data_IF_553567792579
#
_entry.id   IF_553567792579
#
_cell.length_a   1.000
_cell.length_b   1.000
_cell.length_c   1.000
_cell.angle_alpha   90.00
_cell.angle_beta   90.00
_cell.angle_gamma   90.00
#
_symmetry.space_group_name_H-M   'P 1'
#
loop_
_entity.id
_entity.type
_entity.pdbx_description
1 polymer ?
#
# COMPACT_ATOMS: atom_id res chain seq x y z
N UNK A 1 17.63 -4.57 -17.26
CA UNK A 1 16.62 -3.79 -16.15
C UNK A 1 16.17 -4.64 -15.14
N UNK A 2 16.46 -4.69 -13.94
CA UNK A 2 15.91 -5.61 -13.27
C UNK A 2 14.49 -4.42 -12.07
N UNK A 3 13.58 -4.92 -11.95
CA UNK A 3 12.73 -4.28 -11.12
C UNK A 3 13.08 -4.50 -9.37
N UNK A 4 13.52 -3.69 -8.71
CA UNK A 4 13.96 -4.11 -7.09
C UNK A 4 12.55 -2.87 -6.43
N UNK A 5 12.44 -3.33 -5.13
CA UNK A 5 11.32 -3.47 -4.09
C UNK A 5 11.23 -0.79 -4.05
N UNK A 6 12.10 -1.00 -4.48
CA UNK A 6 11.89 0.44 -4.49
C UNK A 6 11.09 1.37 -5.88
N UNK A 7 10.59 0.22 -7.13
CA UNK A 7 9.88 0.36 -7.55
C UNK A 7 8.24 0.96 -7.00
N UNK A 8 8.09 -0.23 -5.61
CA UNK A 8 6.73 0.45 -5.83
C UNK A 8 7.27 1.02 -4.11
N UNK A 9 8.09 1.02 -3.41
CA UNK A 9 8.47 1.60 -2.16
C UNK A 9 9.33 2.59 -1.87
N UNK A 10 9.35 3.10 -3.21
CA UNK A 10 10.63 4.57 -3.26
C UNK A 10 10.25 5.53 -4.18
N UNK A 11 9.20 6.55 -3.58
CA UNK A 11 8.53 7.31 -4.27
C UNK A 11 9.01 8.53 -3.64
N UNK A 12 8.53 9.79 -4.13
CA UNK A 12 9.05 10.92 -4.10
C UNK A 12 7.43 11.94 -3.40
N UNK A 13 8.01 12.84 -2.09
CA UNK A 13 6.91 14.13 -1.79
C UNK A 13 7.43 15.07 -2.17
N UNK A 14 7.11 16.36 -2.63
CA UNK A 14 7.21 17.79 -2.80
C UNK A 14 8.69 17.36 -3.35
N UNK A 15 8.63 16.97 -4.71
CA UNK A 15 10.21 16.65 -5.20
C UNK A 15 11.45 16.22 -4.90
N UNK A 16 11.01 15.26 -3.82
CA UNK A 16 12.10 14.95 -2.74
C UNK A 16 12.03 13.47 -2.70
N UNK A 17 12.79 12.21 -3.31
CA UNK A 17 13.36 11.46 -3.10
C UNK A 17 13.44 10.55 -1.45
N UNK A 18 12.26 9.29 -0.98
CA UNK A 18 12.82 9.08 0.03
C UNK A 18 13.15 7.45 -0.14
N UNK A 19 13.62 7.01 0.24
CA UNK A 19 13.87 5.48 0.88
C UNK A 19 12.35 5.20 1.54
N UNK A 20 11.53 4.30 0.80
CA UNK A 20 10.53 3.65 1.56
C UNK A 20 9.35 4.17 2.00
N UNK A 21 9.34 5.85 1.34
CA UNK A 21 8.02 6.24 0.62
C UNK A 21 7.28 5.65 -0.38
N UNK A 22 6.25 5.16 -0.60
CA UNK A 22 5.12 4.65 -1.49
C UNK A 22 5.11 5.32 -2.69
N UNK A 23 5.53 4.36 -4.00
CA UNK A 23 5.76 5.27 -5.32
C UNK A 23 4.36 5.56 -5.47
N UNK A 24 3.86 6.26 -5.57
CA UNK A 24 2.66 7.16 -6.19
C UNK A 24 2.30 7.61 -7.79
N UNK A 25 4.14 7.22 -8.28
CA UNK A 25 3.58 7.58 -9.66
C UNK A 25 4.07 6.15 -10.72
N UNK A 26 4.26 5.09 -9.64
CA UNK A 26 4.41 3.82 -10.52
C UNK A 26 3.42 3.41 -11.52
N UNK A 27 3.59 4.34 -12.93
CA UNK A 27 2.85 3.23 -14.20
C UNK A 27 3.53 1.42 -14.23
N UNK A 28 3.47 0.54 -13.73
CA UNK A 28 3.78 -0.86 -13.63
C UNK A 28 3.25 -1.26 -14.80
N UNK A 29 2.31 -0.78 -15.54
CA UNK A 29 1.19 -1.48 -16.55
C UNK A 29 1.90 -0.93 -17.42
N UNK A 30 1.74 0.24 -17.59
CA UNK A 30 2.14 0.71 -19.00
C UNK A 30 3.34 0.79 -19.03
N UNK A 31 4.06 0.48 -18.03
CA UNK A 31 5.87 0.07 -18.47
C UNK A 31 6.00 -0.99 -19.38
N UNK A 32 5.25 -2.25 -18.47
CA UNK A 32 5.32 -3.24 -19.39
C UNK A 32 4.69 -3.51 -20.32
N UNK A 33 3.96 -2.76 -20.69
CA UNK A 33 3.08 -2.18 -22.02
C UNK A 33 4.36 -1.83 -23.13
N UNK A 34 5.20 -0.58 -22.89
CA UNK A 34 5.82 0.04 -23.65
C UNK A 34 6.85 -0.93 -24.00
N UNK A 35 7.67 -1.46 -22.57
CA UNK A 35 9.01 -2.56 -23.02
C UNK A 35 8.68 -3.84 -24.10
N UNK A 36 7.36 -4.16 -23.95
CA UNK A 36 6.54 -5.15 -24.84
C UNK A 36 6.59 -5.15 -26.33
N UNK A 37 6.01 -3.45 -26.64
CA UNK A 37 6.04 -3.04 -27.93
C UNK A 37 7.58 -2.90 -28.28
N UNK A 38 8.37 -2.23 -27.29
CA UNK A 38 9.83 -2.31 -27.67
C UNK A 38 10.01 -3.32 -27.95
N UNK A 39 10.13 -4.52 -27.49
CA UNK A 39 10.94 -5.74 -27.96
C UNK A 39 10.23 -6.35 -29.17
N UNK A 40 8.72 -5.92 -29.30
CA UNK A 40 8.36 -6.30 -30.54
C UNK A 40 9.49 -5.73 -31.84
N UNK A 41 9.18 -4.26 -31.14
CA UNK A 41 10.24 -3.55 -32.55
C UNK A 41 11.27 -4.19 -32.97
N UNK A 42 12.04 -4.50 -32.02
CA UNK A 42 13.19 -4.42 -31.77
C UNK A 42 14.13 -6.46 -32.06
N UNK A 43 12.40 -6.94 -32.78
CA UNK A 43 12.75 -8.10 -32.31
C UNK A 43 13.62 -9.27 -31.23
N UNK A 44 13.15 -8.93 -30.28
CA UNK A 44 13.65 -8.82 -28.76
C UNK A 44 12.82 -9.85 -28.59
N UNK A 45 12.93 -11.56 -28.01
CA UNK A 45 12.16 -12.42 -27.43
C UNK A 45 11.25 -11.80 -26.50
N UNK A 46 9.81 -12.15 -26.26
CA UNK A 46 8.98 -11.50 -25.03
C UNK A 46 9.16 -12.23 -23.89
N UNK A 47 9.42 -11.90 -22.46
CA UNK A 47 9.78 -12.53 -21.06
C UNK A 47 8.23 -13.08 -20.76
N UNK A 48 8.82 -13.52 -19.46
CA UNK A 48 7.00 -14.24 -18.72
C UNK A 48 5.86 -12.83 -18.72
N UNK A 49 6.77 -12.02 -17.96
CA UNK A 49 5.77 -10.48 -17.39
C UNK A 49 5.33 -9.90 -19.00
N UNK A 50 5.82 -10.04 -19.97
CA UNK A 50 5.45 -8.96 -21.58
C UNK A 50 4.06 -9.99 -21.70
N UNK A 51 3.88 -11.58 -21.24
CA UNK A 51 2.70 -12.02 -21.54
C UNK A 51 2.04 -12.15 -20.77
N UNK A 52 2.49 -12.56 -19.37
CA UNK A 52 1.55 -12.83 -17.89
C UNK A 52 0.60 -10.97 -17.79
N UNK A 53 0.95 -10.15 -17.77
CA UNK A 53 0.25 -8.65 -18.12
C UNK A 53 -0.96 -8.89 -18.81
N UNK A 54 -1.08 -9.67 -19.84
CA UNK A 54 -2.20 -9.54 -20.75
C UNK A 54 -3.21 -10.08 -19.83
N UNK A 55 -3.08 -11.23 -19.10
CA UNK A 55 -4.08 -11.91 -18.42
C UNK A 55 -4.24 -11.92 -16.51
N UNK A 56 -3.59 -11.29 -16.65
CA UNK A 56 -3.62 -10.60 -15.23
C UNK A 56 -2.94 -9.20 -15.10
N UNK A 57 -3.66 -8.06 -14.95
CA UNK A 57 -3.38 -6.36 -15.01
C UNK A 57 -2.54 -6.23 -14.00
N UNK A 58 -1.55 -5.68 -14.24
CA UNK A 58 -0.06 -5.33 -13.19
C UNK A 58 -0.84 -3.79 -12.25
N UNK A 59 -2.04 -3.13 -12.78
CA UNK A 59 -2.42 -1.63 -11.82
C UNK A 59 -3.18 -1.18 -12.98
N UNK A 60 -4.21 -0.47 -12.72
CA UNK A 60 -5.60 0.09 -13.34
C UNK A 60 -5.19 1.56 -13.25
N UNK A 61 -4.44 2.19 -12.07
CA UNK A 61 -3.82 3.69 -12.33
C UNK A 61 -2.79 3.52 -11.78
N UNK A 62 -1.64 4.66 -12.36
CA UNK A 62 -0.47 5.25 -11.70
C UNK A 62 -0.17 5.42 -9.87
N UNK A 63 0.48 5.00 -9.33
CA UNK A 63 0.60 4.52 -8.19
C UNK A 63 0.51 3.51 -7.29
N UNK A 64 -0.66 2.69 -8.10
CA UNK A 64 -1.17 1.56 -7.10
C UNK A 64 -0.82 0.30 -8.09
N UNK A 65 -0.72 -0.73 -7.51
CA UNK A 65 -0.41 -1.96 -8.38
C UNK A 65 -1.27 -3.43 -8.16
N UNK A 66 -1.59 -4.80 -8.74
CA UNK A 66 -1.94 -5.80 -8.42
C UNK A 66 -1.13 -7.05 -7.41
N UNK A 67 -0.18 -5.96 -6.72
CA UNK A 67 1.01 -6.91 -5.89
C UNK A 67 0.55 -7.68 -5.16
N UNK A 68 -0.74 -7.97 -4.54
CA UNK A 68 -1.76 -9.00 -3.75
C UNK A 68 -1.57 -10.15 -4.95
N UNK A 69 -2.29 -10.14 -5.83
CA UNK A 69 -2.32 -10.99 -6.89
C UNK A 69 -1.57 -11.95 -7.51
N UNK A 70 -0.31 -11.10 -7.53
CA UNK A 70 1.42 -11.59 -7.93
C UNK A 70 1.61 -12.43 -6.84
N UNK A 71 1.95 -12.28 -5.69
CA UNK A 71 1.70 -12.95 -4.39
C UNK A 71 1.14 -14.35 -4.66
N UNK A 72 -0.34 -14.31 -4.75
CA UNK A 72 -1.33 -15.39 -5.06
C UNK A 72 -1.14 -16.46 -6.19
N UNK A 73 -0.30 -16.01 -7.30
CA UNK A 73 0.16 -16.67 -8.42
C UNK A 73 1.23 -17.00 -8.28
N UNK A 74 1.62 -16.36 -7.77
CA UNK A 74 3.67 -17.56 -7.13
C UNK A 74 3.52 -18.30 -6.33
N UNK A 75 2.85 -17.92 -4.98
CA UNK A 75 2.63 -18.88 -4.14
C UNK A 75 2.13 -20.39 -5.19
N UNK A 76 1.27 -19.87 -5.65
CA UNK A 76 -0.15 -21.61 -6.39
C UNK A 76 1.28 -22.50 -6.63
N UNK A 77 2.20 -22.01 -7.11
CA UNK A 77 3.42 -22.89 -8.16
C UNK A 77 4.40 -23.30 -7.03
N UNK A 78 4.76 -23.16 -5.52
CA UNK A 78 5.50 -23.22 -4.74
C UNK A 78 4.43 -24.58 -3.64
N UNK A 79 5.37 -25.17 -3.20
CA UNK A 79 5.03 -26.13 -1.99
C UNK A 79 5.52 -25.55 -0.67
N UNK A 80 4.99 -26.34 0.44
CA UNK A 80 5.55 -25.84 1.55
C UNK A 80 6.74 -25.81 1.82
N UNK A 81 7.69 -25.99 0.76
CA UNK A 81 8.99 -26.38 1.01
C UNK A 81 9.45 -24.87 0.31
N UNK A 82 8.75 -24.68 -0.82
CA UNK A 82 9.50 -23.61 -1.94
C UNK A 82 9.79 -24.87 -3.19
N UNK A 83 9.84 -26.22 -3.29
CA UNK A 83 9.86 -26.28 -4.36
C UNK A 83 8.72 -26.09 -5.36
N UNK A 84 9.28 -26.46 -6.80
CA UNK A 84 8.30 -26.19 -8.08
C UNK A 84 7.25 -26.95 -8.72
N UNK A 85 6.04 -26.61 -8.39
CA UNK A 85 5.35 -27.30 -8.97
C UNK A 85 4.23 -26.56 -10.41
N UNK A 86 5.10 -26.80 -11.54
CA UNK A 86 4.53 -26.49 -12.72
C UNK A 86 3.08 -26.81 -13.27
N UNK A 87 2.45 -27.98 -12.83
CA UNK A 87 1.24 -28.88 -13.48
C UNK A 87 0.42 -28.36 -12.68
N UNK A 88 0.39 -27.10 -12.03
CA UNK A 88 -1.12 -26.51 -11.24
C UNK A 88 -1.68 -25.75 -12.07
N UNK A 89 -3.28 -25.75 -11.98
CA UNK A 89 -3.90 -24.88 -12.69
C UNK A 89 -3.82 -23.48 -12.08
N UNK A 90 -3.60 -22.37 -12.56
CA UNK A 90 -3.71 -20.95 -12.41
C UNK A 90 -4.86 -20.66 -11.24
N UNK A 91 -4.37 -20.20 -9.77
CA UNK A 91 -5.47 -19.16 -8.79
C UNK A 91 -6.78 -19.19 -9.59
N UNK A 92 -7.80 -19.13 -8.31
CA UNK A 92 -8.65 -18.01 -9.07
C UNK A 92 -7.94 -16.83 -8.36
N UNK A 93 -8.23 -15.28 -8.96
CA UNK A 93 -7.78 -14.18 -8.39
C UNK A 93 -8.90 -13.09 -8.34
N UNK A 94 -9.41 -12.31 -7.58
CA UNK A 94 -9.95 -11.02 -7.25
C UNK A 94 -9.05 -9.90 -7.45
N UNK A 95 -8.75 -9.45 -8.67
CA UNK A 95 -8.35 -7.96 -9.13
C UNK A 95 -8.24 -7.19 -8.75
N UNK A 96 -7.43 -6.28 -7.80
CA UNK A 96 -8.06 -4.81 -7.42
C UNK A 96 -6.23 -4.62 -6.99
N UNK A 97 -6.13 -3.08 -7.05
CA UNK A 97 -5.02 -2.46 -7.00
C UNK A 97 -4.76 -2.03 -5.70
N UNK A 98 -3.51 -1.73 -5.11
CA UNK A 98 -2.98 -1.80 -3.88
C UNK A 98 -2.44 -0.49 -3.76
N UNK A 99 -2.26 0.73 -3.06
CA UNK A 99 -0.92 1.30 -2.72
C UNK A 99 -0.22 0.64 -1.62
N UNK A 100 1.14 0.72 -2.02
CA UNK A 100 2.29 0.20 -1.00
C UNK A 100 2.06 1.33 0.75
N UNK A 101 2.47 0.13 1.40
CA UNK A 101 2.49 1.29 2.90
C UNK A 101 3.88 1.92 3.09
N UNK A 102 3.75 2.88 3.75
CA UNK A 102 5.23 3.31 3.58
C UNK A 102 6.00 2.39 5.11
N UNK A 103 7.30 2.44 4.55
CA UNK A 103 8.22 1.54 5.03
C UNK A 103 8.73 1.88 6.69
N UNK A 104 8.28 3.21 7.11
CA UNK A 104 9.03 3.48 8.29
C UNK A 104 7.49 3.34 9.16
N UNK A 105 6.61 2.67 8.92
CA UNK A 105 5.69 2.33 9.48
C UNK A 105 5.87 0.67 10.07
N UNK A 106 6.85 0.16 9.67
CA UNK A 106 7.78 -1.19 10.02
C UNK A 106 7.73 -1.35 10.73
N UNK A 107 8.59 -0.30 11.46
CA UNK A 107 9.49 -0.67 13.12
C UNK A 107 8.15 -0.69 14.26
N UNK A 108 7.07 -0.10 13.94
CA UNK A 108 5.55 -0.04 14.69
C UNK A 108 4.93 -1.04 14.88
N UNK A 109 4.82 -1.93 13.61
CA UNK A 109 3.78 -3.16 13.48
C UNK A 109 4.45 -3.96 13.68
N UNK A 110 3.51 -4.88 14.08
CA UNK A 110 3.39 -7.21 14.79
C UNK A 110 3.33 -7.23 13.51
N UNK A 111 2.47 -6.89 12.47
CA UNK A 111 1.91 -7.91 11.52
C UNK A 111 2.40 -6.93 9.82
N UNK A 112 2.61 -7.57 9.18
CA UNK A 112 2.14 -7.04 7.62
C UNK A 112 1.25 -6.94 7.27
N UNK A 113 1.30 -6.39 5.99
CA UNK A 113 -0.04 -6.35 5.38
C UNK A 113 -1.04 -5.16 5.99
N UNK A 114 -2.05 -4.87 5.13
CA UNK A 114 -3.27 -4.24 5.58
C UNK A 114 -4.18 -5.10 6.46
N UNK A 115 -4.48 -6.04 6.21
CA UNK A 115 -5.55 -7.27 7.22
C UNK A 115 -4.84 -7.74 8.23
N UNK A 116 -3.29 -7.17 8.31
CA UNK A 116 -2.26 -7.78 9.24
C UNK A 116 -2.48 -9.70 9.17
N UNK A 117 -2.58 -9.98 8.11
CA UNK A 117 -2.71 -11.67 8.22
C UNK A 117 -0.84 -12.58 8.47
N UNK A 118 -0.23 -11.84 8.25
CA UNK A 118 1.15 -12.45 8.32
C UNK A 118 1.98 -11.92 9.61
N UNK A 119 2.11 -12.55 10.36
CA UNK A 119 3.04 -11.83 11.39
C UNK A 119 4.47 -11.38 10.44
N UNK A 120 5.06 -10.07 11.22
CA UNK A 120 6.55 -9.49 10.52
C UNK A 120 7.81 -10.67 10.74
N UNK A 121 7.93 -10.71 9.68
CA UNK A 121 9.55 -11.91 9.80
C UNK A 121 10.37 -11.57 8.46
N UNK A 122 11.86 -11.97 8.76
CA UNK A 122 12.45 -12.15 7.61
C UNK A 122 11.70 -12.54 6.27
N UNK A 123 10.70 -13.98 6.15
CA UNK A 123 10.55 -14.96 5.16
C UNK A 123 9.44 -14.30 4.54
N UNK A 124 8.26 -13.39 5.30
CA UNK A 124 7.63 -13.05 4.66
C UNK A 124 8.00 -11.47 3.48
N UNK A 125 9.33 -11.07 3.53
CA UNK A 125 9.87 -10.15 2.82
C UNK A 125 10.14 -10.45 1.21
N UNK A 126 10.40 -11.97 1.26
CA UNK A 126 10.91 -12.49 0.14
C UNK A 126 9.65 -13.33 -0.78
N UNK A 127 8.03 -12.52 -0.56
CA UNK A 127 7.31 -13.28 -1.28
C UNK A 127 7.32 -12.48 -2.79
N UNK A 128 7.84 -11.73 -3.39
CA UNK A 128 8.12 -11.53 -4.52
C UNK A 128 9.60 -11.69 -5.64
N UNK A 129 10.11 -12.85 -4.60
CA UNK A 129 11.15 -13.69 -5.28
C UNK A 129 10.69 -15.43 -5.63
N UNK A 130 9.49 -15.14 -5.45
CA UNK A 130 9.37 -16.92 -5.84
C UNK A 130 8.67 -16.73 -7.17
N UNK A 131 9.86 -15.81 -8.24
CA UNK A 131 9.91 -16.41 -9.80
C UNK A 131 10.38 -17.58 -9.72
N UNK A 132 10.49 -18.35 -11.06
CA UNK A 132 10.70 -19.82 -11.39
C UNK A 132 11.98 -19.84 -11.36
N UNK A 133 13.21 -18.98 -11.50
CA UNK A 133 14.55 -19.19 -11.86
C UNK A 133 15.20 -19.39 -10.34
N UNK A 134 14.74 -18.97 -8.94
CA UNK A 134 14.75 -19.23 -7.62
C UNK A 134 14.01 -20.53 -7.25
N UNK A 135 15.36 -21.09 -6.91
CA UNK A 135 14.67 -22.67 -6.38
C UNK A 135 14.73 -22.32 -4.87
N UNK A 136 14.23 -23.59 -3.93
CA UNK A 136 14.28 -23.52 -2.71
C UNK A 136 15.70 -23.43 -1.75
N UNK A 137 16.56 -23.87 -2.47
CA UNK A 137 18.51 -23.25 -1.67
C UNK A 137 18.17 -21.70 -1.63
N UNK A 138 17.72 -20.99 -2.59
CA UNK A 138 18.44 -20.07 -2.94
C UNK A 138 17.47 -19.45 -1.47
N UNK A 139 16.53 -19.19 -1.53
CA UNK A 139 15.96 -18.92 -0.47
C UNK A 139 16.37 -18.84 1.24
N UNK A 140 16.60 -20.37 1.50
CA UNK A 140 17.46 -20.57 2.14
C UNK A 140 18.80 -19.63 2.66
N UNK A 141 19.72 -19.39 1.43
CA UNK A 141 20.88 -18.76 1.66
C UNK A 141 20.48 -17.05 1.58
N UNK A 142 19.29 -16.45 1.20
CA UNK A 142 19.49 -15.47 1.26
C UNK A 142 18.77 -14.79 2.56
N UNK A 143 18.28 -15.88 3.74
CA UNK A 143 17.66 -15.10 4.88
C UNK A 143 18.78 -14.17 5.47
N UNK A 144 19.90 -14.46 4.95
CA UNK A 144 20.63 -13.71 5.56
C UNK A 144 21.03 -12.24 5.57
N UNK A 145 20.73 -12.57 3.99
CA UNK A 145 20.51 -10.99 2.70
C UNK A 145 18.91 -10.06 3.77
N UNK A 146 18.28 -11.11 3.44
CA UNK A 146 17.16 -10.62 4.53
C UNK A 146 17.11 -10.44 5.58
N UNK A 147 17.98 -10.73 6.62
CA UNK A 147 17.82 -10.04 7.81
C UNK A 147 18.24 -8.49 7.84
N UNK A 148 19.02 -8.35 6.98
CA UNK A 148 19.90 -6.91 6.73
C UNK A 148 18.80 -6.02 6.03
N UNK A 149 18.09 -6.83 4.84
CA UNK A 149 16.75 -5.67 4.81
C UNK A 149 15.43 -5.67 5.82
N UNK A 150 15.75 -6.59 6.44
CA UNK A 150 14.38 -6.33 7.79
C UNK A 150 15.13 -5.50 8.75
N UNK A 151 16.42 -5.16 8.96
CA UNK A 151 16.94 -4.41 9.83
C UNK A 151 16.86 -2.78 9.48
N UNK A 152 16.97 -2.81 7.65
CA UNK A 152 16.82 -1.30 7.04
C UNK A 152 15.53 -1.01 7.51
N UNK A 153 14.48 -1.96 7.12
CA UNK A 153 13.04 -1.45 7.02
C UNK A 153 13.03 -1.23 8.50
N UNK A 154 13.47 -1.89 9.37
CA UNK A 154 13.64 -1.41 11.25
C UNK A 154 13.79 0.05 11.25
N UNK A 155 15.00 0.55 10.52
CA UNK A 155 15.72 1.34 10.69
C UNK A 155 15.16 2.71 9.78
N UNK A 156 14.32 2.78 8.92
CA UNK A 156 13.59 3.85 8.17
C UNK A 156 12.71 4.35 8.99
N UNK A 157 12.87 6.27 8.71
CA UNK A 157 12.34 7.20 9.31
C UNK A 157 11.66 8.18 8.34
N UNK A 158 10.53 8.56 8.97
CA UNK A 158 9.89 9.66 8.28
C UNK A 158 10.39 11.08 7.49
N UNK A 159 10.69 11.59 6.90
CA UNK A 159 11.15 13.15 6.45
C UNK A 159 10.09 13.76 7.60
N UNK A 160 10.98 15.06 8.16
CA UNK A 160 10.05 15.79 9.14
C UNK A 160 9.65 16.73 7.86
N UNK A 161 8.00 17.25 8.57
CA UNK A 161 7.46 18.48 7.43
C UNK A 161 8.18 19.61 7.65
N UNK A 162 8.67 20.01 6.00
CA UNK A 162 9.50 20.95 5.63
C UNK A 162 9.14 22.40 5.65
N UNK A 163 7.47 22.63 6.11
CA UNK A 163 6.86 23.97 5.87
C UNK A 163 6.05 24.54 7.37
N UNK A 164 6.30 25.75 7.55
CA UNK A 164 5.50 26.39 8.52
C UNK A 164 4.38 25.44 9.50
N UNK A 165 4.57 25.31 10.64
CA UNK A 165 3.64 24.75 11.32
C UNK A 165 2.74 25.65 12.37
N UNK A 166 1.48 25.90 12.78
CA UNK A 166 0.98 26.88 13.80
C UNK A 166 1.16 26.01 14.90
N UNK A 167 1.73 25.63 15.96
CA UNK A 167 1.93 25.11 17.48
C UNK A 167 0.97 24.96 17.67
N UNK A 168 0.28 26.41 18.12
CA UNK A 168 -1.33 26.44 19.15
C UNK A 168 -2.36 25.54 18.24
N UNK A 169 -2.60 25.69 16.92
CA UNK A 169 -3.19 25.00 16.44
C UNK A 169 -3.07 23.39 16.79
N UNK A 170 -1.71 23.14 16.01
CA UNK A 170 -1.64 21.25 16.50
C UNK A 170 -1.47 20.96 17.44
N UNK A 171 -1.31 22.19 18.96
CA UNK A 171 -1.46 21.84 20.15
C UNK A 171 -2.80 21.30 20.45
N UNK A 172 -3.83 22.39 19.86
CA UNK A 172 -5.52 21.39 19.74
C UNK A 172 -5.76 20.57 19.32
N UNK A 173 -4.94 20.53 18.09
CA UNK A 173 -5.40 19.16 17.21
C UNK A 173 -4.60 17.98 17.87
N UNK A 174 -4.12 18.08 18.91
CA UNK A 174 -3.21 16.62 19.41
C UNK A 174 -4.52 16.41 20.64
N UNK A 175 -4.87 17.18 20.95
CA UNK A 175 -6.40 17.07 22.37
C UNK A 175 -7.27 16.21 21.49
N UNK A 176 -8.08 17.07 19.85
CA UNK A 176 -8.86 15.96 19.60
C UNK A 176 -8.59 14.71 19.34
N UNK A 177 -7.01 14.84 18.35
CA UNK A 177 -6.54 13.50 17.68
C UNK A 177 -6.38 12.58 19.51
N UNK A 178 -6.08 12.70 20.32
CA UNK A 178 -5.69 11.99 20.90
C UNK A 178 -7.43 11.46 22.08
N UNK A 179 -8.22 12.14 21.95
CA UNK A 179 -9.89 11.81 22.25
C UNK A 179 -10.21 10.91 21.33
N UNK A 180 -10.07 11.12 19.82
CA UNK A 180 -11.07 10.56 18.70
C UNK A 180 -10.31 9.82 18.28
N UNK A 181 -8.71 9.83 17.70
CA UNK A 181 -8.19 8.86 16.76
C UNK A 181 -7.45 8.20 17.28
N UNK A 182 -6.85 8.32 18.36
CA UNK A 182 -5.59 7.39 18.91
C UNK A 182 -5.77 6.08 19.71
N UNK A 183 -7.07 5.95 19.55
CA UNK A 183 -7.68 4.43 19.94
C UNK A 183 -7.54 3.44 19.11
N UNK A 184 -7.78 3.95 17.90
CA UNK A 184 -6.76 3.03 16.67
C UNK A 184 -5.68 3.28 15.91
N UNK A 185 -4.97 4.22 15.68
CA UNK A 185 -3.65 4.88 15.41
C UNK A 185 -2.75 4.92 16.48
N UNK A 186 -3.29 4.79 17.68
CA UNK A 186 -2.05 5.06 18.76
C UNK A 186 -1.31 6.47 19.05
N UNK A 187 -0.65 6.83 20.04
CA UNK A 187 -0.12 7.65 20.73
C UNK A 187 1.25 8.28 20.09
N UNK A 188 1.54 9.37 20.05
CA UNK A 188 2.83 10.12 19.61
C UNK A 188 3.49 11.06 20.64
N UNK A 189 4.73 11.08 20.68
CA UNK A 189 5.71 12.04 21.69
C UNK A 189 5.60 10.54 22.75
N UNK A 190 6.62 11.55 23.78
CA UNK A 190 6.70 10.82 24.57
C UNK A 190 5.83 9.70 25.19
N UNK A 191 6.08 8.54 25.38
CA UNK A 191 4.85 7.22 25.53
C UNK A 191 4.42 6.55 24.75
N UNK A 192 4.57 7.34 23.36
CA UNK A 192 4.25 6.57 22.23
C UNK A 192 3.88 4.96 22.37
N UNK A 193 2.30 4.65 21.71
CA UNK A 193 2.05 3.23 21.96
C UNK A 193 1.27 2.89 20.42
N UNK A 194 1.82 1.44 19.53
CA UNK A 194 0.55 1.70 18.38
C UNK A 194 -0.20 0.10 18.86
N UNK A 195 -1.30 0.70 19.10
CA UNK A 195 -2.20 -0.56 19.58
C UNK A 195 -2.40 -1.79 18.30
N UNK A 196 -1.99 -1.24 17.18
CA UNK A 196 -2.07 -2.49 16.17
C UNK A 196 -3.92 -2.82 15.72
N UNK A 197 -4.45 -1.98 16.33
CA UNK A 197 -5.80 -2.39 16.18
C UNK A 197 -6.36 -2.52 14.64
N UNK A 198 -7.18 -3.69 14.67
CA UNK A 198 -8.07 -4.19 13.09
C UNK A 198 -9.25 -3.56 13.56
N UNK A 199 -9.74 -2.78 12.64
CA UNK A 199 -11.17 -2.22 12.71
C UNK A 199 -11.63 -3.00 11.59
N UNK A 200 -12.85 -3.82 11.98
CA UNK A 200 -14.04 -4.32 11.27
C UNK A 200 -14.04 -3.62 10.14
N UNK A 201 -14.45 -4.50 9.23
CA UNK A 201 -14.64 -3.91 7.59
C UNK A 201 -16.07 -3.44 7.82
N UNK A 202 -17.06 -3.73 8.48
CA UNK A 202 -18.22 -2.99 8.09
C UNK A 202 -18.47 -1.93 8.98
N UNK A 203 -17.46 -1.60 10.42
CA UNK A 203 -17.17 -0.12 10.65
C UNK A 203 -16.60 0.65 10.01
N UNK A 204 -15.25 -0.02 9.43
CA UNK A 204 -14.58 0.66 8.47
C UNK A 204 -15.03 1.40 7.46
N UNK A 205 -15.68 1.05 6.83
CA UNK A 205 -16.70 0.80 5.64
C UNK A 205 -15.47 0.95 4.21
N UNK A 206 -14.32 1.11 4.08
CA UNK A 206 -13.27 0.98 3.17
C UNK A 206 -13.95 0.01 2.40
N UNK A 207 -12.71 0.11 1.14
CA UNK A 207 -12.89 -0.80 0.23
C UNK A 207 -12.71 -2.50 0.54
N UNK A 208 -13.36 -3.12 0.39
CA UNK A 208 -13.72 -4.44 1.12
C UNK A 208 -12.76 -5.49 -0.04
N UNK A 209 -12.54 -5.24 -1.20
CA UNK A 209 -11.86 -6.06 -2.26
C UNK A 209 -10.83 -6.81 -1.71
N UNK A 210 -10.21 -5.89 -1.04
CA UNK A 210 -8.72 -6.33 -1.06
C UNK A 210 -8.47 -7.66 0.56
N UNK A 211 -9.89 -7.58 1.19
CA UNK A 211 -10.27 -8.42 2.38
C UNK A 211 -10.88 -9.83 1.70
N UNK A 212 -11.60 -9.20 0.61
CA UNK A 212 -12.25 -10.54 0.35
C UNK A 212 -11.08 -11.11 -0.82
N UNK A 213 -10.32 -10.75 -1.10
CA UNK A 213 -9.23 -11.16 -2.20
C UNK A 213 -8.25 -12.32 -2.01
N UNK A 214 -7.93 -12.25 -0.76
CA UNK A 214 -7.64 -13.71 -0.08
C UNK A 214 -8.97 -14.53 0.85
N UNK A 215 -8.37 -15.93 0.31
CA UNK A 215 -9.02 -16.80 1.25
C UNK A 215 -8.45 -17.47 2.16
N UNK A 216 -9.34 -17.84 3.07
CA UNK A 216 -8.87 -18.47 4.20
C UNK A 216 -7.54 -19.49 4.00
N UNK A 217 -7.80 -20.40 3.12
CA UNK A 217 -7.18 -21.41 2.34
C UNK A 217 -5.51 -20.80 2.12
N UNK A 218 -5.42 -19.83 1.29
CA UNK A 218 -4.81 -19.24 0.91
C UNK A 218 -3.62 -18.67 1.92
N UNK A 219 -4.20 -17.75 2.76
CA UNK A 219 -3.23 -17.92 4.17
C UNK A 219 -3.33 -18.79 4.90
N UNK A 220 -3.58 -19.96 5.27
CA UNK A 220 -3.63 -20.76 6.49
C UNK A 220 -2.12 -21.92 5.14
N UNK A 221 -2.22 -22.10 3.89
CA UNK A 221 -1.11 -22.58 2.74
C UNK A 221 0.26 -21.16 2.94
N UNK A 222 0.15 -20.10 3.69
CA UNK A 222 1.20 -19.52 3.91
C UNK A 222 1.50 -19.73 5.13
N UNK A 223 0.84 -19.99 6.14
CA UNK A 223 1.25 -20.08 7.50
C UNK A 223 1.77 -21.29 7.34
N UNK A 224 1.55 -22.75 6.73
CA UNK A 224 1.59 -23.93 6.61
C UNK A 224 3.28 -24.35 6.27
N UNK A 225 3.86 -23.20 5.15
CA UNK A 225 4.70 -23.09 4.46
C UNK A 225 6.18 -22.62 5.35
N UNK A 226 7.04 -22.84 4.31
CA UNK A 226 8.44 -21.97 4.79
C UNK A 226 8.47 -21.04 5.38
N UNK A 227 7.49 -19.64 4.30
CA UNK A 227 6.85 -18.33 4.86
C UNK A 227 6.72 -18.02 6.16
N UNK A 228 5.65 -18.66 7.09
CA UNK A 228 4.76 -19.08 8.13
C UNK A 228 5.71 -19.48 9.30
N UNK A 229 7.07 -20.13 8.71
CA UNK A 229 7.81 -20.77 9.34
C UNK A 229 6.83 -22.47 9.93
N UNK A 230 6.33 -23.19 8.85
CA UNK A 230 5.58 -23.82 9.20
C UNK A 230 4.49 -24.14 10.35
N UNK A 231 3.72 -23.12 10.58
CA UNK A 231 2.60 -22.63 12.24
C UNK A 231 3.26 -21.97 12.81
N UNK A 232 4.90 -21.72 12.99
CA UNK A 232 5.43 -21.01 13.90
C UNK A 232 4.91 -19.97 14.03
N UNK A 233 4.97 -19.10 13.27
CA UNK A 233 4.86 -17.31 12.68
C UNK A 233 3.19 -17.70 13.22
N UNK A 234 2.48 -16.78 14.12
CA UNK A 234 1.30 -16.20 13.89
C UNK A 234 0.97 -15.83 12.59
N UNK A 235 -0.44 -16.38 12.08
CA UNK A 235 -0.63 -15.63 11.15
C UNK A 235 -2.97 -15.60 11.28
N UNK A 236 -3.18 -14.50 10.88
CA UNK A 236 -4.93 -14.20 10.61
C UNK A 236 -5.20 -15.14 9.63
N UNK A 237 -5.81 -16.36 9.98
CA UNK A 237 -6.61 -16.94 8.60
C UNK A 237 -7.74 -16.08 8.03
N UNK A 238 -8.81 -15.49 8.94
CA UNK A 238 -9.98 -15.01 8.39
C UNK A 238 -9.55 -13.36 9.13
N UNK A 239 -9.17 -12.51 8.83
CA UNK A 239 -9.16 -10.90 9.42
C UNK A 239 -10.86 -10.70 8.98
N UNK A 240 -10.97 -9.79 10.29
CA UNK A 240 -12.16 -9.31 10.57
C UNK A 240 -12.32 -7.61 9.39
N UNK A 241 -11.22 -7.30 9.09
CA UNK A 241 -11.03 -5.75 8.69
C UNK A 241 -9.57 -5.52 8.46
N UNK A 242 -9.31 -4.58 8.52
CA UNK A 242 -8.37 -3.37 8.21
C UNK A 242 -7.53 -2.82 9.41
N UNK A 243 -6.46 -3.51 9.88
CA UNK A 243 -5.31 -2.33 10.62
C UNK A 243 -5.49 -0.68 10.69
N UNK A 244 -6.02 -0.38 11.52
CA UNK A 244 -5.36 1.49 11.54
C UNK A 244 -3.90 1.73 11.26
N UNK A 245 -3.05 2.26 10.77
CA UNK A 245 -1.76 2.02 10.39
C UNK A 245 -1.22 3.00 11.21
N UNK A 246 -0.05 3.15 11.75
CA UNK A 246 0.36 4.02 12.85
C UNK A 246 0.51 5.31 11.33
N UNK A 247 0.81 6.74 12.19
CA UNK A 247 0.65 8.03 11.31
C UNK A 247 2.00 8.74 11.24
N UNK A 248 2.75 7.83 11.61
CA UNK A 248 3.91 8.59 11.31
C UNK A 248 5.00 9.26 9.78
N UNK A 249 4.92 10.38 10.00
CA UNK A 249 5.49 10.84 8.64
C UNK A 249 4.22 10.60 7.59
N UNK A 250 2.78 11.04 8.24
CA UNK A 250 1.48 10.73 7.39
C UNK A 250 1.41 11.84 6.30
N UNK A 251 2.05 12.76 6.64
CA UNK A 251 1.93 14.28 5.39
C UNK A 251 2.95 13.96 4.66
N UNK A 252 3.67 13.14 4.24
CA UNK A 252 4.46 12.75 2.94
C UNK A 252 3.78 11.44 2.27
N UNK A 253 2.84 10.38 2.66
CA UNK A 253 2.33 9.39 2.23
C UNK A 253 1.25 9.34 1.23
N UNK A 254 1.05 10.73 0.66
CA UNK A 254 -0.17 10.62 -0.05
C UNK A 254 -0.13 10.11 -1.73
N UNK A 255 -1.40 9.47 -1.75
CA UNK A 255 -2.53 9.43 -1.69
C UNK A 255 -2.90 8.34 -0.12
N UNK A 256 -4.14 8.45 0.56
CA UNK A 256 -4.36 7.72 1.66
C UNK A 256 -5.79 6.68 1.71
N UNK A 257 -5.56 6.07 2.53
CA UNK A 257 -6.31 4.31 2.07
C UNK A 257 -5.26 3.28 1.57
N UNK A 258 -5.61 1.87 1.56
CA UNK A 258 -5.15 1.24 1.01
C UNK A 258 -4.72 0.52 -0.60
N UNK A 259 -6.19 1.49 -0.60
CA UNK A 259 -5.84 1.79 -2.60
C UNK A 259 -5.74 3.03 -3.17
N UNK A 260 -4.62 3.56 -2.22
CA UNK A 260 -4.40 4.83 -3.21
C UNK A 260 -5.53 6.06 -3.35
N UNK A 261 -6.92 5.65 -2.83
CA UNK A 261 -8.01 6.30 -3.27
C UNK A 261 -8.00 7.92 -2.75
N UNK A 262 -7.72 8.24 -1.69
CA UNK A 262 -8.13 9.86 -1.22
C UNK A 262 -6.74 10.53 -1.23
N UNK A 263 -6.80 11.81 -1.51
CA UNK A 263 -5.51 12.29 -2.23
C UNK A 263 -4.49 13.19 -1.40
N UNK A 264 -5.75 13.26 -0.20
CA UNK A 264 -4.89 14.33 0.65
C UNK A 264 -5.48 13.81 1.92
N UNK A 265 -4.95 14.63 2.83
CA UNK A 265 -5.66 14.26 4.69
C UNK A 265 -6.52 15.17 4.74
N UNK A 266 -6.70 16.38 4.12
CA UNK A 266 -7.99 17.35 4.20
C UNK A 266 -8.95 16.38 3.97
N UNK A 267 -9.14 15.24 2.32
CA UNK A 267 -9.83 14.43 2.19
C UNK A 267 -10.17 13.62 2.90
N UNK A 268 -9.28 12.50 3.62
CA UNK A 268 -9.73 12.25 4.33
C UNK A 268 -10.66 12.47 5.62
N UNK A 269 -10.07 13.67 6.48
CA UNK A 269 -10.98 14.59 7.22
C UNK A 269 -12.56 15.02 6.69
N UNK A 270 -12.58 14.85 5.56
CA UNK A 270 -13.66 15.69 4.68
C UNK A 270 -14.59 14.68 4.11
N UNK A 271 -14.98 13.79 4.26
CA UNK A 271 -15.40 12.18 3.05
C UNK A 271 -16.30 12.65 2.06
N UNK A 272 -16.62 13.88 2.39
CA UNK A 272 -18.65 14.03 1.39
C UNK A 272 -17.59 14.85 0.29
N UNK A 273 -16.56 15.69 0.24
CA UNK A 273 -15.46 16.64 -0.26
C UNK A 273 -14.44 15.54 -0.82
N UNK A 274 -14.53 14.21 -1.22
CA UNK A 274 -13.47 13.63 -1.70
C UNK A 274 -13.85 13.13 -3.09
N UNK A 275 -12.81 13.68 -4.12
CA UNK A 275 -12.88 13.29 -6.16
C UNK A 275 -13.37 11.90 -6.53
N UNK A 276 -14.37 12.32 -7.36
CA UNK A 276 -14.95 10.84 -7.42
C UNK A 276 -13.53 10.45 -8.70
N UNK A 277 -13.06 11.66 -9.54
CA UNK A 277 -11.93 11.00 -10.48
C UNK A 277 -11.26 12.23 -10.21
N UNK A 278 -9.77 11.68 -10.02
CA UNK A 278 -8.52 12.67 -10.22
C UNK A 278 -7.52 12.36 -10.56
N UNK A 279 -6.79 13.55 -11.22
CA UNK A 279 -5.48 13.44 -12.08
C UNK A 279 -4.05 14.26 -11.04
N UNK A 280 -3.53 13.27 -10.70
CA UNK A 280 -1.95 14.41 -10.10
C UNK A 280 -1.20 15.01 -10.63
N UNK A 281 -0.84 15.91 -10.42
CA UNK A 281 0.52 16.79 -11.10
C UNK A 281 1.86 15.77 -10.87
N UNK A 282 3.08 15.56 -11.51
CA UNK A 282 4.29 14.89 -11.26
C UNK A 282 4.77 14.85 -10.02
N UNK A 283 4.89 15.81 -9.51
CA UNK A 283 5.68 16.43 -8.19
C UNK A 283 5.06 17.47 -7.34
N UNK A 284 3.86 18.10 -7.74
CA UNK A 284 3.26 19.11 -6.85
C UNK A 284 2.67 18.62 -5.61
N UNK A 285 2.50 19.04 -4.59
CA UNK A 285 1.89 19.04 -3.48
C UNK A 285 1.30 20.10 -2.64
N UNK A 286 0.14 20.03 -2.32
CA UNK A 286 -0.77 20.67 -2.03
C UNK A 286 -0.82 21.02 -0.55
N UNK A 287 0.06 22.09 -0.14
CA UNK A 287 0.18 22.64 1.42
C UNK A 287 -1.17 22.82 2.36
N UNK A 288 -1.97 23.16 1.60
CA UNK A 288 -3.28 23.71 2.66
C UNK A 288 -4.18 22.08 2.73
N UNK A 289 -3.99 21.26 2.04
CA UNK A 289 -4.96 20.35 1.99
C UNK A 289 -3.74 19.11 2.49
N UNK A 290 -2.75 19.08 2.55
CA UNK A 290 -1.78 18.03 2.72
C UNK A 290 -1.72 16.93 2.21
N UNK A 291 -1.49 17.06 0.98
CA UNK A 291 -1.13 15.62 -0.07
C UNK A 291 -0.75 16.01 -1.52
N UNK A 292 -1.14 15.23 -2.23
CA UNK A 292 -0.73 15.15 -3.99
C UNK A 292 -1.47 16.79 -4.27
N UNK A 293 -1.00 17.21 -5.23
CA UNK A 293 -1.74 18.14 -5.82
C UNK A 293 -2.58 17.58 -6.97
N UNK A 294 -3.85 17.72 -7.00
CA UNK A 294 -4.59 17.11 -8.12
C UNK A 294 -5.71 17.86 -8.76
N UNK A 295 -6.02 17.72 -9.80
CA UNK A 295 -7.36 17.91 -10.57
C UNK A 295 -8.36 17.29 -10.62
N UNK A 296 -9.37 17.61 -10.03
CA UNK A 296 -10.46 16.84 -10.07
C UNK A 296 -11.44 16.55 -11.33
N UNK A 297 -12.21 15.55 -11.41
CA UNK A 297 -13.04 15.74 -12.57
C UNK A 297 -14.50 15.10 -11.98
N UNK A 298 -16.04 15.29 -12.62
CA UNK A 298 -17.03 14.70 -12.33
C UNK A 298 -17.05 13.16 -12.67
N UNK A 299 -16.29 12.88 -14.34
CA UNK A 299 -16.58 11.59 -14.61
C UNK A 299 -15.07 11.66 -15.07
N UNK A 300 -15.17 10.32 -15.93
CA UNK A 300 -13.76 10.01 -17.08
C UNK A 300 -13.42 10.41 -17.60
N UNK A 301 -12.66 10.98 -18.16
CA UNK A 301 -12.49 11.47 -19.89
C UNK A 301 -12.41 10.59 -20.30
N UNK A 302 -12.79 10.82 -22.17
CA UNK A 302 -12.57 9.10 -23.00
C UNK A 302 -11.26 9.24 -22.96
N UNK A 303 -10.41 8.88 -22.64
CA UNK A 303 -9.30 8.40 -22.94
C UNK A 303 -8.89 6.54 -22.78
N UNK A 304 -7.41 6.12 -23.23
CA UNK A 304 -7.37 4.73 -23.25
C UNK A 304 -5.75 4.49 -22.96
N UNK A 305 -5.47 3.68 -23.19
CA UNK A 305 -4.10 3.29 -22.69
C UNK A 305 -2.94 3.52 -21.29
N UNK A 306 -2.37 4.28 -21.78
CA UNK A 306 -1.64 4.68 -20.47
C UNK A 306 -2.00 6.83 -19.98
N UNK A 307 -2.90 7.07 -20.33
CA UNK A 307 -3.69 8.01 -20.19
C UNK A 307 -4.50 8.01 -19.76
N UNK A 308 -5.61 7.03 -19.80
CA UNK A 308 -6.57 5.89 -19.24
C UNK A 308 -5.79 5.83 -17.36
N UNK A 309 -4.77 5.56 -17.42
CA UNK A 309 -3.93 5.01 -16.41
C UNK A 309 -3.32 6.71 -15.29
N UNK A 310 -3.03 7.63 -16.13
CA UNK A 310 -3.09 8.90 -14.95
C UNK A 310 -4.15 9.49 -14.41
N UNK A 311 -5.36 8.82 -14.69
CA UNK A 311 -6.65 9.13 -13.97
C UNK A 311 -7.21 8.24 -12.93
N UNK A 312 -7.21 8.40 -11.36
CA UNK A 312 -7.52 7.44 -10.60
C UNK A 312 -9.48 7.93 -10.31
N UNK A 313 -9.86 6.88 -10.68
CA UNK A 313 -11.17 6.56 -10.29
C UNK A 313 -12.31 5.68 -9.33
N UNK A 314 -12.81 6.38 -8.74
CA UNK A 314 -13.07 5.74 -7.33
C UNK A 314 -14.53 4.83 -7.68
N UNK A 315 -15.19 5.08 -8.90
CA UNK A 315 -16.09 4.05 -8.91
C UNK A 315 -16.05 2.97 -9.54
N UNK A 316 -14.19 2.27 -9.50
CA UNK A 316 -14.10 1.20 -10.44
C UNK A 316 -13.81 0.33 -8.86
N UNK A 317 -14.13 -1.26 -9.15
CA UNK A 317 -14.28 -2.16 -8.42
C UNK A 317 -12.50 -2.24 -7.61
N UNK A 318 -12.77 -2.25 -6.41
CA UNK A 318 -11.18 -1.94 -5.73
C UNK A 318 -10.41 -0.61 -5.37
N UNK A 319 -11.16 0.28 -5.91
CA UNK A 319 -11.14 1.48 -5.76
C UNK A 319 -11.70 2.93 -5.08
N UNK A 320 -12.82 1.95 -4.50
CA UNK A 320 -13.97 3.03 -3.75
C UNK A 320 -13.12 3.92 -2.30
N UNK A 321 -12.95 4.98 -2.60
CA UNK A 321 -12.69 6.02 -1.62
C UNK A 321 -13.78 6.44 -0.44
N UNK A 322 -14.62 5.37 0.10
CA UNK A 322 -15.77 5.52 1.04
C UNK A 322 -15.03 5.11 1.96
N UNK A 323 -15.83 5.23 3.25
CA UNK A 323 -15.46 4.48 4.69
C UNK A 323 -14.35 5.39 5.24
N UNK A 324 -14.04 5.40 6.73
CA UNK A 324 -13.45 6.18 7.67
C UNK A 324 -14.30 7.56 7.66
N UNK A 325 -15.36 6.97 7.77
CA UNK A 325 -16.22 8.32 8.31
C UNK A 325 -16.46 9.25 9.53
N UNK A 326 -15.38 8.76 10.21
CA UNK A 326 -15.42 9.30 11.66
C UNK A 326 -15.42 10.41 12.05
N UNK A 327 -14.43 11.23 11.26
CA UNK A 327 -14.16 12.71 11.12
C UNK A 327 -15.71 13.50 11.09
N UNK A 328 -16.77 13.06 10.54
CA UNK A 328 -17.92 13.45 10.63
C UNK A 328 -18.79 13.78 12.05
N UNK A 329 -18.10 13.61 12.79
CA UNK A 329 -18.73 13.78 14.30
C UNK A 329 -17.47 15.18 14.55
N UNK A 330 -16.45 15.34 14.03
CA UNK A 330 -15.98 16.38 14.48
C UNK A 330 -16.30 17.58 13.81
N UNK A 331 -16.56 18.47 14.84
CA UNK A 331 -17.07 20.09 14.17
C UNK A 331 -15.21 20.59 13.14
N UNK A 332 -15.83 21.13 12.01
CA UNK A 332 -14.45 21.71 11.29
C UNK A 332 -13.65 22.64 11.73
N UNK A 333 -13.54 23.08 12.46
CA UNK A 333 -12.37 23.54 13.60
C UNK A 333 -11.61 22.29 14.15
N UNK A 334 -12.18 21.39 14.78
CA UNK A 334 -11.54 20.11 14.72
C UNK A 334 -10.90 19.51 14.17
N UNK A 335 -11.47 19.67 12.69
CA UNK A 335 -10.67 18.91 11.32
C UNK A 335 -9.68 19.74 11.68
N UNK A 336 -9.72 21.09 11.24
CA UNK A 336 -8.34 21.89 10.80
C UNK A 336 -7.58 21.88 11.54
N UNK A 337 -8.07 22.00 12.96
CA UNK A 337 -7.11 21.69 14.56
C UNK A 337 -6.56 19.93 14.29
N UNK A 338 -6.88 19.22 14.00
CA UNK A 338 -6.55 17.72 13.54
C UNK A 338 -5.39 17.36 12.61
N UNK A 339 -5.70 18.16 11.54
CA UNK A 339 -5.15 18.47 10.04
C UNK A 339 -3.53 19.11 10.22
N UNK A 340 -3.78 20.26 11.35
CA UNK A 340 -2.84 20.87 12.16
C UNK A 340 -1.27 19.84 12.74
N UNK A 341 -2.66 18.85 13.57
CA UNK A 341 -1.66 18.07 14.01
C UNK A 341 -1.08 17.26 13.48
N UNK A 342 -1.66 16.84 12.20
CA UNK A 342 -0.75 15.28 11.53
C UNK A 342 0.23 15.72 11.02
N UNK A 343 0.99 17.34 10.83
CA UNK A 343 1.82 17.49 10.58
C UNK A 343 3.26 17.58 10.91
N UNK A 344 2.77 17.45 12.72
CA UNK A 344 3.90 17.33 13.55
C UNK A 344 4.24 15.37 13.95
N UNK A 345 3.46 14.72 12.99
CA UNK A 345 3.75 13.36 13.36
C UNK A 345 4.54 12.95 11.97
#
# INVERSE_FOLDING_TARGET
>A
WTMNCFACHGGQVNGQVHAGLPNSNYALQTLTEETRKTKLLLKKPLSRMDFGSVFIPLGRSNGTTNAVNFGVALMRYRDADLNIHRNRLPPKMLHHDMDAPPWWHFKRKHHIYIDGFAQKGVRGLMQFMLVEQNGPEKFREWETDFESVYKFLESVEPPPYPFSINKSLAESGRTVFNESCAKCHGTYGDGSAFPNVMVDIDEIGTDRVRLDSLTEAQRAGYSDSWFGQYGKQETIANPSGYIAPPLDGIWASAPYFHNGSVPTLWHVLHPDERPKVWKRTYDGYDQKRIGLEVQSFDEQPEVDGAELREYFNTTWPGKSASGHDFPNELSAEERAAVLEYLKTL
#
